data_IF_398973137553
#
_entry.id   IF_398973137553
#
_cell.length_a   1.000
_cell.length_b   1.000
_cell.length_c   1.000
_cell.angle_alpha   90.00
_cell.angle_beta   90.00
_cell.angle_gamma   90.00
#
_symmetry.space_group_name_H-M   'P 1'
#
loop_
_entity.id
_entity.type
_entity.pdbx_description
1 polymer ?
#
# COMPACT_ATOMS: atom_id res chain seq x y z
N UNK A 1 7.63 -14.68 -5.80
CA UNK A 1 6.44 -14.75 -6.31
C UNK A 1 5.93 -13.34 -5.93
N UNK A 2 5.84 -12.21 -6.68
CA UNK A 2 5.26 -10.89 -6.79
C UNK A 2 3.57 -10.57 -7.06
N UNK A 3 3.34 -9.99 -6.49
CA UNK A 3 2.08 -9.11 -6.38
C UNK A 3 1.50 -8.00 -7.51
N UNK A 4 0.89 -8.13 -8.26
CA UNK A 4 0.01 -6.86 -9.02
C UNK A 4 -1.33 -6.66 -8.76
N UNK A 5 -1.46 -5.81 -7.96
CA UNK A 5 -3.08 -5.08 -7.58
C UNK A 5 -3.60 -3.60 -8.42
N UNK A 6 -4.81 -3.79 -8.86
CA UNK A 6 -5.08 -2.27 -9.61
C UNK A 6 -5.67 -1.67 -8.29
N UNK A 7 -5.67 -0.02 -8.50
CA UNK A 7 -6.33 0.64 -7.79
C UNK A 7 -7.80 0.51 -7.37
N UNK A 8 -8.50 -0.27 -8.25
CA UNK A 8 -9.85 -0.43 -8.16
C UNK A 8 -10.40 -1.52 -7.47
N UNK A 9 -8.89 -2.98 -6.99
CA UNK A 9 -8.88 -4.01 -6.44
C UNK A 9 -8.57 -3.66 -4.92
N UNK A 10 -7.57 -2.73 -5.65
CA UNK A 10 -6.87 -2.48 -3.64
C UNK A 10 -7.65 -1.72 -2.57
N UNK A 11 -9.24 -0.40 -3.53
CA UNK A 11 -9.89 -0.35 -3.04
C UNK A 11 -10.93 -1.27 -1.90
N UNK A 12 -10.87 -2.58 -2.64
CA UNK A 12 -11.56 -3.52 -1.75
C UNK A 12 -10.47 -4.18 -0.66
N UNK A 13 -9.38 -4.27 -1.21
CA UNK A 13 -8.35 -4.95 -0.30
C UNK A 13 -8.27 -4.09 0.79
N UNK A 14 -8.20 -2.44 0.65
CA UNK A 14 -7.70 -1.99 2.09
C UNK A 14 -9.04 -1.74 3.03
N UNK A 15 -10.12 -2.12 2.45
CA UNK A 15 -11.26 -2.07 3.72
C UNK A 15 -11.30 -2.75 4.84
N UNK A 16 -11.87 -2.24 5.73
CA UNK A 16 -11.36 -3.42 7.55
C UNK A 16 -11.16 -4.16 7.35
N UNK A 17 -11.91 -5.07 6.57
CA UNK A 17 -12.22 -6.87 6.66
C UNK A 17 -11.28 -7.69 6.20
N UNK A 18 -10.62 -6.61 5.00
CA UNK A 18 -9.48 -7.21 4.46
C UNK A 18 -8.06 -6.95 4.30
N UNK A 19 -7.80 -5.91 4.96
CA UNK A 19 -6.71 -4.60 5.10
C UNK A 19 -5.29 -5.91 5.40
N UNK A 20 -5.67 -6.33 6.95
CA UNK A 20 -4.78 -7.24 7.39
C UNK A 20 -4.43 -8.61 6.53
N UNK A 21 -5.22 -9.18 5.90
CA UNK A 21 -5.46 -10.59 5.18
C UNK A 21 -4.70 -10.04 3.43
N UNK A 22 -4.10 -8.68 3.06
CA UNK A 22 -3.72 -7.90 1.88
C UNK A 22 -2.37 -7.94 2.24
N UNK A 23 -2.37 -7.49 3.77
CA UNK A 23 -1.06 -7.14 3.97
C UNK A 23 -0.16 -8.06 4.29
N UNK A 24 -0.87 -9.11 5.17
CA UNK A 24 -0.21 -10.91 5.25
C UNK A 24 -0.01 -11.03 4.03
N UNK A 25 -0.29 -11.34 2.52
CA UNK A 25 -0.41 -11.85 1.39
C UNK A 25 1.13 -10.77 0.51
N UNK A 26 0.70 -9.54 0.92
CA UNK A 26 2.36 -8.49 0.60
C UNK A 26 3.54 -8.96 1.20
N UNK A 27 3.25 -9.11 2.32
CA UNK A 27 4.55 -9.45 3.22
C UNK A 27 5.41 -10.74 2.60
N UNK A 28 4.64 -11.82 2.31
CA UNK A 28 4.73 -12.95 1.85
C UNK A 28 5.44 -12.79 0.45
N UNK A 29 5.08 -11.79 -0.41
CA UNK A 29 5.67 -11.64 -1.64
C UNK A 29 6.69 -10.95 -1.52
N UNK A 30 7.53 -11.36 -2.64
CA UNK A 30 9.16 -10.72 -3.16
C UNK A 30 9.26 -8.63 -3.61
N UNK A 31 7.83 -8.76 -3.81
CA UNK A 31 7.56 -7.37 -4.63
C UNK A 31 6.66 -7.35 -4.44
N UNK A 32 5.51 -6.33 -4.12
CA UNK A 32 4.34 -5.78 -4.56
C UNK A 32 4.40 -4.75 -5.33
N UNK A 33 3.41 -4.81 -6.57
CA UNK A 33 3.03 -3.33 -7.47
C UNK A 33 1.73 -2.92 -7.70
N UNK A 34 1.45 -1.85 -7.07
CA UNK A 34 0.30 -1.11 -7.23
C UNK A 34 -0.32 -0.16 -8.20
N UNK A 35 -0.74 -0.74 -9.24
CA UNK A 35 -1.10 -0.04 -10.47
C UNK A 35 -2.07 0.81 -10.50
N UNK A 36 -2.53 2.07 -10.66
CA UNK A 36 -3.54 2.81 -11.24
C UNK A 36 -4.15 3.35 -9.89
N UNK A 37 -3.18 3.82 -8.95
CA UNK A 37 -3.69 3.91 -7.84
C UNK A 37 -3.59 5.25 -7.24
N UNK A 38 -4.67 6.40 -6.21
CA UNK A 38 -5.27 7.40 -6.09
C UNK A 38 -4.12 8.00 -4.92
N UNK A 39 -3.57 9.21 -5.14
CA UNK A 39 -3.03 9.72 -3.91
C UNK A 39 -3.15 8.89 -2.62
N UNK A 40 -4.71 9.06 -1.93
CA UNK A 40 -5.14 8.72 -0.78
C UNK A 40 -4.69 7.19 -0.25
N UNK A 41 -4.99 6.72 -2.07
CA UNK A 41 -4.42 4.85 -1.73
C UNK A 41 -3.01 4.83 -1.62
N UNK A 42 -2.32 5.10 -2.08
CA UNK A 42 -0.73 5.37 -2.07
C UNK A 42 -0.55 5.63 0.10
N UNK A 43 -1.40 6.43 0.43
CA UNK A 43 -0.92 6.55 1.75
C UNK A 43 -1.56 6.10 2.68
N UNK A 44 -2.71 5.03 2.18
CA UNK A 44 -3.30 3.79 3.06
C UNK A 44 -2.69 2.80 3.03
N UNK A 45 -1.65 2.77 1.92
CA UNK A 45 -0.76 1.43 2.18
C UNK A 45 0.50 1.81 2.89
N UNK A 46 1.00 3.33 2.84
CA UNK A 46 1.91 3.06 3.75
C UNK A 46 1.96 2.91 5.31
N UNK A 47 0.50 3.51 5.12
CA UNK A 47 -0.20 3.51 6.87
C UNK A 47 -0.22 2.20 7.08
N UNK A 48 -0.43 1.27 6.24
CA UNK A 48 -1.37 0.05 6.93
C UNK A 48 0.36 -0.51 7.17
N UNK A 49 0.97 -0.68 6.49
CA UNK A 49 2.78 -1.41 6.50
C UNK A 49 3.32 -0.60 8.11
N UNK A 50 3.35 0.75 7.78
CA UNK A 50 3.80 1.31 8.92
C UNK A 50 3.14 0.67 10.49
N UNK A 51 1.90 0.83 10.35
CA UNK A 51 1.60 0.45 12.09
C UNK A 51 1.55 -1.07 12.16
N UNK A 52 1.86 -1.84 11.55
CA UNK A 52 1.39 -2.93 11.68
C UNK A 52 2.80 -4.22 11.27
N UNK A 53 4.29 -3.31 10.44
CA UNK A 53 5.00 -4.50 10.06
C UNK A 53 5.90 -3.88 11.65
N UNK A 54 5.99 -3.34 12.27
CA UNK A 54 7.11 -2.41 13.50
C UNK A 54 8.59 -2.54 12.60
N UNK A 55 8.39 -1.81 11.47
CA UNK A 55 9.73 -1.85 10.84
C UNK A 55 9.80 0.03 10.32
N UNK A 56 10.65 0.25 9.99
CA UNK A 56 10.83 1.83 9.36
C UNK A 56 10.34 1.85 7.70
N UNK A 57 9.88 2.59 7.93
CA UNK A 57 8.89 2.83 5.78
C UNK A 57 9.47 3.43 6.00
N UNK A 58 10.10 3.98 4.58
CA UNK A 58 10.42 4.87 3.55
C UNK A 58 9.49 5.11 2.35
N UNK A 59 8.89 6.47 2.14
CA UNK A 59 8.08 6.72 0.76
C UNK A 59 9.09 7.71 0.40
N UNK A 60 8.38 7.82 -0.85
CA UNK A 60 9.22 8.51 -2.31
C UNK A 60 8.57 8.97 -3.24
N UNK A 61 8.60 9.86 -3.71
CA UNK A 61 7.99 10.68 -4.92
C UNK A 61 8.17 12.11 -4.97
N UNK A 62 8.25 12.28 -6.72
CA UNK A 62 8.65 13.67 -7.18
C UNK A 62 6.88 14.40 -7.08
N UNK A 63 6.07 13.70 -7.05
CA UNK A 63 5.19 15.07 -8.02
C UNK A 63 3.64 15.16 -6.44
N UNK A 64 2.90 16.04 -6.93
CA UNK A 64 1.76 16.51 -5.74
C UNK A 64 0.76 15.01 -5.30
N UNK A 65 1.15 14.20 -6.34
CA UNK A 65 0.53 12.42 -5.87
C UNK A 65 0.39 12.04 -4.66
N UNK A 66 2.51 12.32 -4.39
CA UNK A 66 2.82 11.59 -3.43
C UNK A 66 3.29 12.29 -1.95
N UNK A 67 2.72 13.31 -2.15
CA UNK A 67 2.75 14.06 -0.74
C UNK A 67 1.71 13.34 0.61
N UNK A 68 0.55 12.83 0.64
CA UNK A 68 0.10 12.42 1.49
C UNK A 68 0.73 11.14 1.94
N UNK A 69 1.53 10.23 1.03
CA UNK A 69 2.03 8.75 0.98
C UNK A 69 3.36 9.66 2.08
N UNK A 70 3.90 10.94 2.02
CA UNK A 70 5.35 10.84 2.29
C UNK A 70 5.02 11.74 3.73
N UNK A 71 4.08 12.26 4.14
CA UNK A 71 3.42 12.77 5.08
C UNK A 71 2.81 12.04 5.83
#
# INVERSE_FOLDING_TARGET
FGLLVTGQALAYALNEKLKMKFLELGTMCKAVVCCRVTPLQKAQVVELVMQNEKKITLAIGDGANDVSMIQ
#
